data_IF_901482159255
#
_entry.id   IF_901482159255
#
_cell.length_a   1.000
_cell.length_b   1.000
_cell.length_c   1.000
_cell.angle_alpha   90.00
_cell.angle_beta   90.00
_cell.angle_gamma   90.00
#
_symmetry.space_group_name_H-M   'P 1'
#
loop_
_entity.id
_entity.type
_entity.pdbx_description
1 polymer ?
#
# COMPACT_ATOMS: atom_id res chain seq x y z
N UNK A 1 5.64 16.07 8.90
CA UNK A 1 5.16 15.00 10.57
C UNK A 1 3.34 15.57 10.83
N UNK A 2 3.24 17.05 10.59
CA UNK A 2 2.02 17.28 10.74
C UNK A 2 0.77 16.64 10.01
N UNK A 3 1.20 16.79 8.46
CA UNK A 3 0.24 16.08 7.71
C UNK A 3 0.01 14.76 7.77
N UNK A 4 0.86 13.55 8.54
CA UNK A 4 0.23 12.14 8.25
C UNK A 4 -0.80 11.96 9.28
N UNK A 5 -0.48 13.06 10.86
CA UNK A 5 -1.46 12.71 11.66
C UNK A 5 -2.71 13.84 11.32
N UNK A 6 -2.61 14.73 10.68
CA UNK A 6 -3.82 15.80 10.11
C UNK A 6 -4.75 14.56 9.40
N UNK A 7 -4.24 13.49 8.68
CA UNK A 7 -5.07 12.61 7.85
C UNK A 7 -5.66 11.98 8.35
N UNK A 8 -4.64 10.89 9.55
CA UNK A 8 -5.07 9.75 10.43
C UNK A 8 -6.43 10.45 11.36
N UNK A 9 -6.40 11.44 11.78
CA UNK A 9 -7.05 12.45 12.73
C UNK A 9 -8.50 12.57 11.51
N UNK A 10 -8.24 12.99 10.65
CA UNK A 10 -10.03 13.09 9.40
C UNK A 10 -10.42 12.07 9.34
N UNK A 11 -10.06 10.77 8.82
CA UNK A 11 -9.92 9.70 8.77
C UNK A 11 -10.64 8.55 9.86
N UNK A 12 -10.09 9.09 10.82
CA UNK A 12 -10.79 8.48 12.57
C UNK A 12 -12.27 8.95 12.40
N UNK A 13 -12.31 10.54 12.25
CA UNK A 13 -13.46 11.57 12.22
C UNK A 13 -14.76 10.58 11.45
N UNK A 14 -14.33 10.10 10.13
CA UNK A 14 -15.20 9.90 9.18
C UNK A 14 -15.12 8.81 9.78
N UNK A 15 -15.40 7.61 9.88
CA UNK A 15 -14.98 6.23 10.56
C UNK A 15 -16.05 6.71 11.51
N UNK A 16 -16.03 7.57 13.18
CA UNK A 16 -17.01 7.57 14.25
C UNK A 16 -17.84 8.67 13.87
N UNK A 17 -17.77 9.37 13.07
CA UNK A 17 -19.21 9.78 12.55
C UNK A 17 -20.13 8.79 11.51
N UNK A 18 -19.59 8.08 10.46
CA UNK A 18 -20.02 6.72 9.67
C UNK A 18 -20.98 5.65 11.19
N UNK A 19 -20.08 5.58 11.78
CA UNK A 19 -21.09 4.61 12.76
C UNK A 19 -21.73 5.39 13.75
N UNK A 20 -21.61 6.64 14.20
CA UNK A 20 -22.82 7.45 14.91
C UNK A 20 -24.20 7.10 13.77
N UNK A 21 -23.92 7.77 12.88
CA UNK A 21 -25.24 7.70 11.31
C UNK A 21 -25.53 6.54 11.18
N UNK A 22 -24.89 5.42 11.17
CA UNK A 22 -25.61 4.17 10.87
C UNK A 22 -26.39 3.76 12.28
N UNK A 23 -25.74 4.40 13.63
CA UNK A 23 -26.81 3.89 14.64
C UNK A 23 -27.56 4.65 14.49
N UNK A 24 -27.88 5.60 14.21
CA UNK A 24 -29.16 6.75 14.14
C UNK A 24 -30.36 5.87 13.01
N UNK A 25 -29.67 5.91 12.14
CA UNK A 25 -30.45 5.06 10.96
C UNK A 25 -31.08 3.92 11.52
N UNK A 26 -30.45 2.91 12.51
CA UNK A 26 -30.69 1.88 13.11
C UNK A 26 -32.06 1.82 13.94
N UNK A 27 -32.06 2.40 14.58
CA UNK A 27 -33.20 3.45 15.46
C UNK A 27 -34.32 3.81 14.65
N UNK A 28 -34.26 4.62 13.38
CA UNK A 28 -35.08 4.45 12.37
C UNK A 28 -35.82 3.34 11.52
N UNK A 29 -35.06 2.16 11.59
CA UNK A 29 -35.16 1.16 11.04
C UNK A 29 -36.49 0.21 11.90
N UNK A 30 -36.09 0.60 13.07
CA UNK A 30 -37.05 -0.24 13.65
C UNK A 30 -38.27 0.45 14.12
N UNK A 31 -38.27 1.99 13.60
CA UNK A 31 -39.48 2.61 14.10
C UNK A 31 -40.27 3.22 12.96
N UNK A 32 -39.64 2.83 11.33
CA UNK A 32 -40.54 3.17 10.26
C UNK A 32 -40.12 2.38 8.99
N UNK A 33 -41.58 2.53 8.56
CA UNK A 33 -41.38 0.62 7.19
C UNK A 33 -41.09 1.41 6.16
N UNK A 34 -41.47 2.64 5.80
CA UNK A 34 -41.82 2.83 3.94
C UNK A 34 -40.41 3.46 4.31
N UNK A 35 -39.47 3.61 4.92
CA UNK A 35 -37.92 3.96 4.71
C UNK A 35 -36.74 2.89 4.92
N UNK A 36 -37.07 1.97 4.72
CA UNK A 36 -36.59 0.56 5.00
C UNK A 36 -35.34 0.23 4.34
N UNK A 37 -35.90 0.35 2.69
CA UNK A 37 -34.52 0.38 1.95
C UNK A 37 -34.06 1.47 1.70
N UNK A 38 -33.55 2.88 1.90
CA UNK A 38 -33.25 3.78 1.85
C UNK A 38 -31.99 3.90 3.27
N UNK A 39 -32.90 3.31 3.97
CA UNK A 39 -32.16 3.17 5.34
C UNK A 39 -30.93 1.88 5.52
N UNK A 40 -31.22 1.31 4.28
CA UNK A 40 -30.87 -0.42 4.01
C UNK A 40 -29.24 0.28 3.35
N UNK A 41 -29.74 0.75 2.62
CA UNK A 41 -28.90 1.42 1.38
C UNK A 41 -27.53 2.63 1.87
N UNK A 42 -28.46 3.68 2.94
CA UNK A 42 -27.58 3.76 3.89
C UNK A 42 -26.79 3.43 4.89
N UNK A 43 -26.87 2.26 4.91
CA UNK A 43 -26.31 1.76 6.24
C UNK A 43 -25.30 0.74 5.50
N UNK A 44 -25.53 0.03 4.23
CA UNK A 44 -24.74 -0.46 3.75
C UNK A 44 -23.40 0.21 3.05
N UNK A 45 -23.76 1.00 2.69
CA UNK A 45 -22.43 2.78 2.20
C UNK A 45 -21.93 3.48 3.34
N UNK A 46 -22.55 3.51 4.90
CA UNK A 46 -21.56 3.69 5.58
C UNK A 46 -20.81 2.74 6.28
N UNK A 47 -20.77 1.52 6.18
CA UNK A 47 -20.20 0.07 6.12
C UNK A 47 -19.02 0.18 5.57
N UNK A 48 -19.20 0.23 4.48
CA UNK A 48 -18.38 0.00 3.54
C UNK A 48 -17.54 1.10 3.52
N UNK A 49 -18.09 2.41 3.85
CA UNK A 49 -17.25 3.51 3.92
C UNK A 49 -15.94 3.31 5.18
N UNK A 50 -16.75 3.10 6.18
CA UNK A 50 -16.22 2.85 7.48
C UNK A 50 -14.78 1.32 7.01
N UNK A 51 -15.68 0.72 6.87
CA UNK A 51 -14.15 -0.68 6.32
C UNK A 51 -13.38 -0.18 5.23
N UNK A 52 -13.65 0.49 4.44
CA UNK A 52 -12.22 0.74 3.46
C UNK A 52 -11.52 1.79 3.98
N UNK A 53 -12.09 2.88 5.23
CA UNK A 53 -10.84 3.77 5.57
C UNK A 53 -10.65 2.99 6.74
N UNK A 54 -10.78 1.87 7.18
CA UNK A 54 -10.01 1.43 8.68
C UNK A 54 -8.86 0.69 7.86
N UNK A 55 -8.66 0.40 6.91
CA UNK A 55 -7.65 -0.32 6.36
C UNK A 55 -6.59 0.60 6.06
N UNK A 56 -7.26 2.03 5.97
CA UNK A 56 -6.36 3.59 5.47
C UNK A 56 -5.79 3.54 6.67
N UNK A 57 -6.51 3.61 7.34
CA UNK A 57 -5.77 3.89 9.18
C UNK A 57 -4.87 3.14 9.58
N UNK A 58 -4.80 1.95 9.30
CA UNK A 58 -3.93 1.12 9.41
C UNK A 58 -2.54 1.37 9.09
N UNK A 59 -2.70 1.30 7.85
CA UNK A 59 -1.51 1.79 6.47
C UNK A 59 -0.72 3.13 7.82
N UNK A 60 -1.82 4.37 7.90
CA UNK A 60 -1.36 5.81 8.33
C UNK A 60 -0.58 5.36 9.63
N UNK A 61 -1.11 4.61 10.42
CA UNK A 61 -0.57 4.44 11.93
C UNK A 61 0.50 3.83 11.79
N UNK A 62 1.15 2.89 10.59
CA UNK A 62 1.98 2.05 10.60
C UNK A 62 3.15 2.62 9.55
N UNK A 63 2.89 4.26 8.90
CA UNK A 63 3.58 4.84 8.36
C UNK A 63 4.52 5.44 9.26
N UNK A 64 5.67 4.90 10.21
CA UNK A 64 6.63 5.89 10.68
C UNK A 64 7.57 6.75 10.09
N UNK A 65 7.17 8.15 9.67
CA UNK A 65 7.86 9.10 9.54
C UNK A 65 8.02 9.05 8.01
N UNK A 66 7.29 8.74 7.46
CA UNK A 66 6.91 9.22 5.80
C UNK A 66 5.96 10.29 5.36
N UNK A 67 6.90 11.25 5.37
CA UNK A 67 5.86 11.92 4.26
C UNK A 67 5.19 11.80 3.25
N UNK A 68 3.49 11.78 3.28
CA UNK A 68 2.72 11.43 2.00
C UNK A 68 2.71 13.04 1.50
N UNK A 69 2.83 12.69 -0.18
CA UNK A 69 2.77 14.05 -0.74
C UNK A 69 0.67 13.87 -0.79
N UNK A 70 0.50 14.91 0.34
CA UNK A 70 -1.01 15.04 0.04
C UNK A 70 -1.68 15.76 -0.63
N UNK A 71 -2.05 15.72 -1.74
CA UNK A 71 -2.83 15.89 -2.69
C UNK A 71 -3.98 17.07 -2.22
N UNK A 72 -4.04 18.32 -2.06
CA UNK A 72 -5.56 19.12 -2.20
C UNK A 72 -6.36 18.60 -2.24
N UNK A 73 -6.43 17.80 -3.10
CA UNK A 73 -7.79 16.85 -3.42
C UNK A 73 -8.02 16.02 -2.55
N UNK A 74 -7.28 15.38 -1.60
CA UNK A 74 -7.48 14.30 -0.84
C UNK A 74 -8.04 14.91 0.44
N UNK A 75 -7.58 16.09 1.10
CA UNK A 75 -7.88 17.33 1.82
C UNK A 75 -9.46 17.49 1.39
N UNK A 76 -9.55 17.70 0.80
CA UNK A 76 -11.26 18.24 0.26
C UNK A 76 -12.17 17.26 0.06
N UNK A 77 -11.36 16.31 0.01
CA UNK A 77 -12.54 14.72 -0.07
C UNK A 77 -12.58 14.70 1.20
N UNK A 78 -11.65 14.65 1.76
CA UNK A 78 -11.82 13.91 3.44
C UNK A 78 -13.02 15.19 4.20
N UNK A 79 -12.60 16.48 4.33
CA UNK A 79 -13.35 17.19 4.43
C UNK A 79 -14.63 17.61 3.73
N UNK A 80 -15.16 17.49 2.76
CA UNK A 80 -16.08 17.01 2.22
C UNK A 80 -17.25 16.08 2.42
N UNK A 81 -16.40 14.79 2.69
CA UNK A 81 -17.11 13.66 3.56
C UNK A 81 -17.24 13.61 4.71
N UNK A 82 -16.56 14.74 5.64
CA UNK A 82 -16.91 14.61 7.24
C UNK A 82 -17.62 15.66 7.07
N UNK A 83 -18.27 16.91 6.22
CA UNK A 83 -19.19 17.35 6.15
C UNK A 83 -20.69 16.79 6.00
N UNK A 84 -20.06 16.16 5.11
CA UNK A 84 -21.86 15.30 4.39
C UNK A 84 -22.42 14.22 5.93
N UNK A 85 -21.31 13.77 6.17
CA UNK A 85 -21.83 13.15 7.47
C UNK A 85 -22.27 14.06 8.73
N UNK A 86 -21.83 14.77 9.23
CA UNK A 86 -21.88 15.51 9.86
C UNK A 86 -23.53 15.89 9.46
N UNK A 87 -23.73 16.95 8.35
CA UNK A 87 -25.13 17.41 8.01
C UNK A 87 -26.24 15.56 8.07
N UNK A 88 -25.70 14.65 7.86
CA UNK A 88 -26.50 13.86 7.55
C UNK A 88 -26.87 13.25 9.38
N UNK A 89 -25.85 14.02 9.99
CA UNK A 89 -25.75 13.16 11.83
C UNK A 89 -26.92 14.23 12.22
N UNK A 90 -26.97 15.58 12.16
CA UNK A 90 -27.63 16.40 12.27
C UNK A 90 -28.90 16.43 11.79
N UNK A 91 -29.32 15.90 10.91
CA UNK A 91 -30.92 15.78 10.62
C UNK A 91 -31.29 14.25 11.20
N UNK A 92 -30.52 13.27 11.42
CA UNK A 92 -30.74 11.95 11.88
C UNK A 92 -31.28 12.43 13.52
N UNK A 93 -30.01 12.64 13.70
CA UNK A 93 -30.13 13.24 15.58
C UNK A 93 -31.60 14.19 16.02
N UNK A 94 -32.45 13.64 16.71
CA UNK A 94 -33.41 14.18 17.12
C UNK A 94 -33.49 14.99 18.33
N UNK A 95 -31.80 16.07 18.58
CA UNK A 95 -31.71 16.37 19.49
C UNK A 95 -32.28 16.72 20.54
N UNK A 96 -32.68 17.84 21.45
CA UNK A 96 -33.60 18.50 22.28
C UNK A 96 -34.81 17.58 22.47
N UNK A 97 -35.21 16.98 21.84
CA UNK A 97 -36.28 16.37 21.24
C UNK A 97 -36.07 14.74 22.04
N UNK A 98 -34.55 14.27 22.66
CA UNK A 98 -34.32 13.24 22.70
C UNK A 98 -35.29 13.04 24.43
N UNK A 99 -35.60 14.32 25.14
CA UNK A 99 -36.36 14.39 26.72
C UNK A 99 -37.82 13.97 26.41
N UNK A 100 -38.09 14.95 25.23
CA UNK A 100 -39.73 14.58 24.75
C UNK A 100 -39.96 13.22 24.39
N UNK A 101 -39.37 12.72 23.09
CA UNK A 101 -39.55 11.36 23.00
C UNK A 101 -39.23 10.22 23.64
N UNK A 102 -38.33 10.60 25.02
CA UNK A 102 -38.39 8.84 25.60
C UNK A 102 -39.82 9.35 26.28
N UNK A 103 -41.09 10.20 26.37
CA UNK A 103 -42.38 10.32 27.21
C UNK A 103 -43.08 9.50 26.18
N UNK A 104 -42.91 9.76 24.60
CA UNK A 104 -44.13 9.50 24.07
C UNK A 104 -43.44 7.74 23.02
N UNK A 105 -42.34 7.66 22.98
CA UNK A 105 -41.44 6.57 22.38
C UNK A 105 -40.75 6.61 21.05
N UNK A 106 -40.77 5.82 20.31
CA UNK A 106 -39.87 6.12 19.08
C UNK A 106 -41.13 6.14 18.13
N UNK A 107 -42.62 5.87 18.62
CA UNK A 107 -43.42 5.89 17.52
C UNK A 107 -43.80 7.13 17.21
N UNK A 108 -43.49 8.47 16.82
CA UNK A 108 -43.70 9.72 16.17
C UNK A 108 -42.33 9.76 15.39
N UNK A 109 -41.34 9.46 15.27
CA UNK A 109 -40.20 9.28 14.22
C UNK A 109 -40.42 9.07 12.80
N UNK A 110 -40.56 10.64 11.88
CA UNK A 110 -40.63 10.18 10.46
C UNK A 110 -39.00 10.20 10.28
N UNK A 111 -38.99 9.19 9.15
CA UNK A 111 -37.91 9.35 8.23
C UNK A 111 -37.63 10.98 7.62
N UNK A 112 -36.55 11.55 7.74
CA UNK A 112 -36.84 13.36 7.61
C UNK A 112 -36.38 13.13 6.41
N UNK A 113 -35.92 11.98 4.98
CA UNK A 113 -35.58 12.13 4.04
C UNK A 113 -36.29 11.55 3.01
N UNK A 114 -35.91 12.02 1.77
CA UNK A 114 -37.02 11.01 0.68
C UNK A 114 -35.64 10.58 0.14
N UNK A 115 -36.20 9.42 -0.74
CA UNK A 115 -35.50 8.72 -1.62
C UNK A 115 -34.36 9.28 -2.52
N UNK A 116 -35.09 9.83 -3.19
CA UNK A 116 -34.16 11.09 -4.38
C UNK A 116 -32.47 11.13 -3.27
N UNK A 117 -33.06 12.08 -2.44
CA UNK A 117 -32.23 12.49 -1.61
C UNK A 117 -31.10 11.66 -0.96
N UNK A 118 -31.29 10.57 -0.13
CA UNK A 118 -30.74 9.67 0.02
C UNK A 118 -29.57 8.96 -0.38
N UNK A 119 -30.52 8.99 -2.35
CA UNK A 119 -29.23 8.54 -3.37
C UNK A 119 -28.26 9.42 -3.66
N UNK A 120 -28.72 10.95 -3.61
CA UNK A 120 -27.46 11.86 -3.88
C UNK A 120 -26.55 11.82 -2.72
N UNK A 121 -26.91 11.68 -1.48
CA UNK A 121 -25.89 11.30 -0.26
C UNK A 121 -25.60 9.96 -0.52
N UNK A 122 -25.85 8.86 -0.75
CA UNK A 122 -25.05 7.36 -1.47
C UNK A 122 -24.31 7.84 -2.54
N UNK A 123 -24.57 8.54 -3.56
CA UNK A 123 -23.38 9.16 -4.42
C UNK A 123 -22.50 9.76 -3.51
N UNK A 124 -22.54 10.76 -3.53
CA UNK A 124 -21.64 11.53 -2.70
C UNK A 124 -20.85 10.96 -1.73
N UNK A 125 -21.03 10.22 -0.80
CA UNK A 125 -19.68 9.20 -0.32
C UNK A 125 -19.12 8.08 -1.26
N UNK A 126 -19.93 7.58 -2.23
CA UNK A 126 -19.47 7.30 -3.25
C UNK A 126 -18.47 7.60 -3.47
N UNK A 127 -18.41 8.88 -4.14
CA UNK A 127 -17.05 9.63 -4.88
C UNK A 127 -16.37 10.11 -3.74
N UNK A 128 -16.39 10.37 -2.23
CA UNK A 128 -15.37 10.77 -1.33
C UNK A 128 -14.22 9.34 -1.44
N UNK A 129 -15.41 8.76 -1.02
CA UNK A 129 -14.60 7.01 -0.70
C UNK A 129 -13.53 6.92 -1.94
N UNK A 130 -14.07 6.51 -3.47
CA UNK A 130 -13.52 6.63 -4.32
C UNK A 130 -11.96 7.62 -4.34
N UNK A 131 -12.10 9.05 -4.55
CA UNK A 131 -11.03 9.86 -4.56
C UNK A 131 -10.53 9.93 -3.56
N UNK A 132 -11.03 9.28 -1.92
CA UNK A 132 -9.32 8.83 -1.18
C UNK A 132 -8.43 7.84 -1.47
N UNK A 133 -9.14 6.85 -2.13
CA UNK A 133 -8.43 5.41 -2.20
C UNK A 133 -7.15 5.89 -3.30
N UNK A 134 -8.28 6.77 -4.81
CA UNK A 134 -6.91 6.85 -5.72
C UNK A 134 -6.30 7.72 -5.52
N UNK A 135 -6.39 9.11 -4.50
CA UNK A 135 -5.35 9.85 -4.01
C UNK A 135 -4.56 9.13 -3.13
N UNK A 136 -4.92 8.51 -2.51
CA UNK A 136 -3.66 7.35 -1.67
C UNK A 136 -3.33 5.93 -2.59
N UNK A 137 -3.54 5.71 -3.66
CA UNK A 137 -2.47 5.02 -4.62
C UNK A 137 -2.02 6.03 -5.19
N UNK A 138 -2.06 6.90 -5.39
CA UNK A 138 -1.17 7.71 -6.61
C UNK A 138 0.27 7.98 -5.19
N UNK A 139 -0.31 8.42 -4.06
CA UNK A 139 0.57 8.59 -3.14
C UNK A 139 1.78 7.74 -3.47
N UNK A 140 1.01 6.19 -2.85
CA UNK A 140 1.47 4.62 -2.75
C UNK A 140 2.37 4.38 -3.95
N UNK A 141 2.09 4.61 -5.37
CA UNK A 141 3.11 4.67 -6.21
C UNK A 141 4.12 5.45 -6.59
N UNK A 142 3.63 6.93 -5.99
CA UNK A 142 4.55 7.45 -6.35
C UNK A 142 5.91 7.28 -5.16
N UNK A 143 6.13 6.66 -4.16
CA UNK A 143 6.88 6.18 -2.87
C UNK A 143 7.57 5.06 -4.15
N UNK A 144 7.10 4.36 -4.64
CA UNK A 144 7.39 2.88 -5.41
C UNK A 144 8.24 3.34 -6.55
N UNK A 145 8.12 4.43 -7.20
CA UNK A 145 8.89 4.78 -8.51
C UNK A 145 10.06 5.55 -7.83
N UNK A 146 10.26 5.77 -6.72
CA UNK A 146 11.29 6.53 -5.74
C UNK A 146 11.72 5.49 -5.03
N UNK A 147 11.66 4.58 -4.67
CA UNK A 147 12.38 3.72 -4.19
C UNK A 147 13.17 2.91 -5.47
N UNK A 148 12.15 2.41 -6.65
CA UNK A 148 12.60 1.43 -7.90
C UNK A 148 14.17 2.70 -8.42
N UNK A 149 14.12 4.39 -8.53
CA UNK A 149 15.57 5.02 -8.86
C UNK A 149 16.22 5.24 -8.03
N UNK A 150 15.64 4.55 -6.76
CA UNK A 150 17.12 4.49 -5.58
C UNK A 150 17.70 3.46 -6.04
N UNK A 151 16.99 2.58 -5.93
CA UNK A 151 17.51 0.90 -6.35
C UNK A 151 18.33 1.05 -7.50
N UNK A 152 18.04 1.65 -8.39
CA UNK A 152 18.42 1.23 -9.86
C UNK A 152 19.94 2.39 -9.95
N UNK A 153 19.84 3.73 -8.59
CA UNK A 153 21.47 4.10 -8.46
C UNK A 153 22.21 3.42 -7.87
N UNK A 154 21.66 2.50 -6.82
CA UNK A 154 22.79 1.77 -6.23
C UNK A 154 23.09 0.50 -7.11
N UNK A 155 22.38 0.23 -8.07
CA UNK A 155 22.83 -1.04 -9.01
C UNK A 155 24.15 -0.38 -10.04
N UNK A 156 24.22 0.89 -9.64
CA UNK A 156 25.74 1.34 -10.39
C UNK A 156 27.04 1.58 -9.79
N UNK A 157 27.43 0.56 -8.86
CA UNK A 157 28.32 0.75 -8.62
C UNK A 157 29.00 -0.46 -9.54
N UNK A 158 29.04 -0.13 -10.84
CA UNK A 158 30.34 -0.71 -10.96
C UNK A 158 31.75 -0.68 -9.96
N UNK A 159 32.30 -1.27 -9.69
CA UNK A 159 33.69 -1.36 -9.52
C UNK A 159 34.52 -0.57 -10.72
N UNK A 160 34.46 0.63 -10.55
CA UNK A 160 35.27 1.16 -11.61
C UNK A 160 36.66 1.23 -11.71
N UNK A 161 37.16 -0.17 -12.08
CA UNK A 161 38.19 -0.23 -13.07
C UNK A 161 39.94 0.44 -11.87
N UNK A 162 40.10 0.41 -10.90
CA UNK A 162 41.28 0.47 -10.27
C UNK A 162 41.59 -0.81 -11.20
N UNK A 163 42.69 -0.78 -11.76
CA UNK A 163 43.74 -1.82 -12.09
C UNK A 163 44.29 -2.14 -11.19
N UNK A 164 44.07 -2.16 -9.93
CA UNK A 164 44.81 -3.11 -8.78
C UNK A 164 45.13 -4.36 -9.19
N UNK A 165 46.23 -4.24 -9.70
CA UNK A 165 47.45 -5.22 -10.08
C UNK A 165 46.55 -6.26 -9.26
N UNK A 166 46.34 -7.33 -9.40
CA UNK A 166 45.21 -8.28 -9.12
C UNK A 166 46.67 -8.84 -7.83
N UNK A 167 46.82 -8.44 -6.40
CA UNK A 167 47.70 -8.87 -5.67
C UNK A 167 46.95 -10.00 -4.98
N UNK A 168 47.53 -11.76 -5.46
CA UNK A 168 47.13 -12.69 -5.50
C UNK A 168 46.77 -13.05 -3.66
N UNK A 169 45.73 -12.87 -3.36
CA UNK A 169 45.63 -12.98 -1.19
C UNK A 169 46.09 -13.91 -1.03
N UNK A 170 46.49 -14.74 -1.98
CA UNK A 170 47.45 -16.08 -1.31
C UNK A 170 48.48 -15.90 -1.99
N UNK A 171 49.70 -15.49 -1.73
CA UNK A 171 50.97 -16.50 -1.83
C UNK A 171 51.27 -16.68 -0.50
N UNK A 172 51.55 -18.31 -0.97
CA UNK A 172 51.61 -19.08 0.32
C UNK A 172 53.20 -19.16 0.28
N UNK A 173 53.50 -18.84 1.74
CA UNK A 173 55.06 -18.71 1.74
C UNK A 173 55.65 -19.71 1.61
N UNK A 174 55.66 -20.71 0.68
CA UNK A 174 56.60 -21.74 0.31
C UNK A 174 57.51 -20.98 -0.79
N UNK A 175 58.83 -20.63 -0.46
CA UNK A 175 59.74 -20.78 -1.47
C UNK A 175 59.17 -21.65 -3.15
N UNK A 176 59.38 -21.24 -3.90
CA UNK A 176 58.96 -22.59 -5.09
C UNK A 176 60.37 -23.75 -5.17
N UNK A 177 59.67 -24.72 -5.01
CA UNK A 177 60.35 -26.02 -4.70
C UNK A 177 61.28 -25.82 -6.08
N UNK A 178 62.54 -26.06 -6.24
CA UNK A 178 63.14 -25.97 -7.47
C UNK A 178 62.63 -27.21 -8.01
N UNK A 179 62.13 -28.47 -7.86
CA UNK A 179 62.12 -29.52 -8.56
C UNK A 179 60.45 -29.94 -9.22
N UNK A 180 59.65 -28.05 -8.78
CA UNK A 180 58.46 -28.49 -9.50
C UNK A 180 58.00 -28.23 -10.72
N UNK A 181 57.38 -28.86 -11.65
CA UNK A 181 57.50 -29.02 -12.63
C UNK A 181 56.26 -28.45 -13.15
N UNK A 182 56.11 -27.54 -13.78
CA UNK A 182 55.35 -26.39 -14.60
C UNK A 182 54.34 -27.23 -15.49
N UNK A 183 52.57 -27.24 -15.10
CA UNK A 183 51.62 -27.74 -15.99
C UNK A 183 51.73 -28.37 -16.65
N UNK A 184 52.42 -27.13 -17.86
CA UNK A 184 52.46 -27.19 -19.30
C UNK A 184 53.56 -27.93 -19.92
N UNK A 185 54.60 -28.53 -19.19
CA UNK A 185 55.95 -29.00 -19.69
C UNK A 185 55.75 -30.36 -19.44
N UNK A 186 53.99 -31.04 -18.70
CA UNK A 186 53.66 -32.34 -18.77
C UNK A 186 53.11 -32.81 -19.66
N UNK A 187 52.28 -31.77 -20.08
CA UNK A 187 51.28 -32.02 -21.55
C UNK A 187 52.76 -31.60 -22.64
N UNK A 188 53.45 -31.18 -22.60
CA UNK A 188 55.04 -31.63 -23.98
C UNK A 188 55.47 -32.64 -23.58
N UNK A 189 55.59 -32.67 -22.40
CA UNK A 189 56.26 -34.30 -22.09
C UNK A 189 55.53 -35.43 -22.83
N UNK A 190 54.17 -35.26 -22.50
CA UNK A 190 53.07 -36.24 -22.52
C UNK A 190 52.76 -36.43 -24.19
N UNK A 191 52.99 -35.27 -25.36
CA UNK A 191 52.92 -34.94 -26.87
C UNK A 191 54.21 -35.57 -27.27
N UNK A 192 55.23 -35.28 -26.47
CA UNK A 192 56.52 -36.19 -27.14
C UNK A 192 56.29 -37.51 -26.89
N UNK A 193 56.18 -38.15 -26.28
CA UNK A 193 56.01 -39.36 -25.81
C UNK A 193 55.20 -40.38 -26.88
N UNK A 194 54.31 -39.59 -26.90
CA UNK A 194 52.89 -40.12 -27.46
C UNK A 194 52.75 -39.52 -28.94
N UNK A 195 53.43 -38.90 -29.76
CA UNK A 195 53.69 -38.31 -31.18
C UNK A 195 54.57 -39.09 -31.41
N UNK A 196 55.71 -39.40 -31.30
CA UNK A 196 56.76 -39.82 -31.32
C UNK A 196 57.29 -41.30 -31.97
N UNK A 197 56.11 -42.09 -32.57
CA UNK A 197 56.81 -43.68 -33.17
C UNK A 197 55.96 -44.08 -34.02
N UNK A 198 55.46 -43.43 -34.59
CA UNK A 198 54.43 -43.56 -36.27
C UNK A 198 55.81 -43.90 -37.28
N UNK A 199 56.23 -44.74 -37.55
CA UNK A 199 57.37 -45.03 -38.87
C UNK A 199 58.72 -45.85 -38.48
N UNK A 200 58.32 -46.87 -38.28
CA UNK A 200 59.32 -48.58 -38.85
C UNK A 200 59.36 -49.41 -38.16
N UNK A 201 59.09 -50.68 -39.30
CA UNK A 201 59.61 -50.75 -40.31
C UNK A 201 58.42 -52.16 -41.24
N UNK A 202 58.04 -52.47 -42.04
CA UNK A 202 57.40 -53.06 -43.12
C UNK A 202 58.83 -53.49 -43.80
N UNK A 203 59.29 -55.09 -43.22
CA UNK A 203 60.78 -55.88 -44.10
C UNK A 203 59.36 -56.42 -45.54
N UNK A 204 60.39 -56.05 -46.42
CA UNK A 204 60.30 -56.42 -47.88
C UNK A 204 60.73 -57.88 -47.91
N UNK A 205 60.03 -58.54 -49.17
CA UNK A 205 60.28 -59.49 -50.02
C UNK A 205 61.54 -60.85 -49.54
#
# INVERSE_FOLDING_TARGET
MAEAVGLAASVIAIINLSAKVATLCLQYSTAVGNARTDITCLQNRLSDLGTSLSGVQHLLDNQNNKTLATSQKLIDSLDGCILELARLQSRLDPGKARKTMRRFGFRALRWPFDSKEVSGIVSNLEHYKQTITLCLQVDQTTILLDIRQRFEGVSLQPEGNASLAHKPCFSVPFDRDPDFIDRPDIMTWLKEQYTGSAGRQSCSS
#
